data_IF_107173497553
#
_entry.id   IF_107173497553
#
_cell.length_a   1.000
_cell.length_b   1.000
_cell.length_c   1.000
_cell.angle_alpha   90.00
_cell.angle_beta   90.00
_cell.angle_gamma   90.00
#
_symmetry.space_group_name_H-M   'P 1'
#
loop_
_entity.id
_entity.type
_entity.pdbx_description
1 polymer ?
#
# COMPACT_ATOMS: atom_id res chain seq x y z
N UNK A 1 14.40 -13.95 52.80
CA UNK A 1 14.19 -14.10 51.25
C UNK A 1 14.03 -12.67 49.73
N UNK A 2 15.04 -12.63 49.14
CA UNK A 2 15.56 -12.20 48.05
C UNK A 2 14.67 -12.19 46.97
N UNK A 3 14.02 -11.65 46.69
CA UNK A 3 12.92 -11.80 45.24
C UNK A 3 14.01 -11.18 44.18
N UNK A 4 14.42 -11.70 43.27
CA UNK A 4 15.48 -11.71 41.79
C UNK A 4 14.36 -11.56 41.30
N UNK A 5 14.71 -10.25 40.61
CA UNK A 5 14.17 -9.80 39.32
C UNK A 5 15.03 -9.80 38.01
N UNK A 6 14.66 -11.04 37.89
CA UNK A 6 14.95 -11.30 36.09
C UNK A 6 14.58 -10.05 35.08
N UNK A 7 15.45 -9.45 34.76
CA UNK A 7 15.44 -8.59 33.43
C UNK A 7 15.58 -9.25 32.09
N UNK A 8 14.99 -10.08 31.59
CA UNK A 8 14.58 -10.19 29.85
C UNK A 8 14.76 -8.95 29.36
N UNK A 9 15.77 -8.53 28.43
CA UNK A 9 16.23 -8.07 27.39
C UNK A 9 14.75 -8.25 26.16
N UNK A 10 14.15 -7.62 25.93
CA UNK A 10 13.64 -7.38 24.79
C UNK A 10 14.47 -7.22 23.36
N UNK A 11 14.99 -8.00 23.17
CA UNK A 11 15.98 -7.63 22.19
C UNK A 11 15.13 -7.47 20.88
N UNK A 12 15.18 -5.98 20.59
CA UNK A 12 14.38 -5.70 18.59
C UNK A 12 15.15 -6.21 18.19
N UNK A 13 15.30 -7.64 17.23
CA UNK A 13 15.84 -7.98 16.43
C UNK A 13 15.48 -6.77 15.20
N UNK A 14 16.14 -6.04 14.59
CA UNK A 14 15.71 -5.51 12.96
C UNK A 14 15.87 -6.08 11.93
N UNK A 15 14.31 -6.14 11.94
CA UNK A 15 14.71 -7.23 10.22
C UNK A 15 14.70 -6.45 9.62
N UNK A 16 16.16 -5.97 9.08
CA UNK A 16 16.69 -5.40 7.88
C UNK A 16 16.28 -6.27 6.53
N UNK A 17 14.70 -5.48 6.18
CA UNK A 17 14.76 -6.49 4.53
C UNK A 17 15.77 -5.46 3.72
N UNK A 18 16.32 -5.88 3.32
CA UNK A 18 17.63 -5.32 1.94
C UNK A 18 16.84 -5.91 0.85
N UNK A 19 15.54 -4.61 0.30
CA UNK A 19 15.62 -5.47 -1.36
C UNK A 19 17.13 -5.11 -2.10
N UNK A 20 17.29 -5.97 -2.59
CA UNK A 20 18.51 -6.54 -3.67
C UNK A 20 18.65 -4.86 -4.59
N UNK A 21 19.07 -3.88 -4.62
CA UNK A 21 19.64 -3.18 -5.21
C UNK A 21 19.80 -3.69 -6.39
N UNK A 22 19.61 -3.97 -7.78
CA UNK A 22 20.47 -4.33 -8.63
C UNK A 22 21.09 -3.04 -9.00
N UNK A 23 22.51 -3.60 -9.55
CA UNK A 23 23.49 -2.44 -9.66
C UNK A 23 23.22 -1.84 -11.14
N UNK A 24 22.73 -0.59 -11.52
CA UNK A 24 23.09 -0.14 -12.71
C UNK A 24 24.26 -0.64 -13.39
N UNK A 25 24.33 -1.22 -14.02
CA UNK A 25 25.62 -1.39 -15.39
C UNK A 25 25.51 -0.07 -16.19
N UNK A 26 25.95 0.42 -15.57
CA UNK A 26 26.27 1.49 -16.77
C UNK A 26 27.14 1.46 -17.65
N UNK A 27 27.39 0.77 -18.53
CA UNK A 27 28.59 0.24 -19.57
C UNK A 27 28.72 -0.91 -20.29
N UNK A 28 28.24 -0.58 -21.41
CA UNK A 28 28.35 -0.91 -23.23
C UNK A 28 27.01 -0.49 -23.48
N UNK A 29 27.74 0.64 -24.99
CA UNK A 29 27.33 0.10 -25.81
C UNK A 29 26.74 -0.88 -26.70
N UNK A 30 25.79 -1.23 -27.01
CA UNK A 30 25.97 -2.58 -28.34
C UNK A 30 25.30 -3.73 -27.82
N UNK A 31 23.92 -3.58 -28.10
CA UNK A 31 23.29 -4.39 -28.26
C UNK A 31 21.73 -3.98 -27.82
N UNK A 32 20.74 -4.21 -29.03
CA UNK A 32 19.23 -3.57 -27.87
C UNK A 32 19.13 -4.03 -26.66
N UNK A 33 18.47 -3.21 -25.48
CA UNK A 33 17.48 -3.91 -24.44
C UNK A 33 16.92 -5.44 -24.43
N UNK A 34 17.90 -6.24 -24.05
CA UNK A 34 17.24 -7.83 -24.03
C UNK A 34 16.08 -8.05 -23.70
N UNK A 35 15.09 -7.16 -23.02
CA UNK A 35 13.61 -6.85 -22.79
C UNK A 35 12.81 -6.11 -24.25
N UNK A 36 13.62 -5.56 -25.24
CA UNK A 36 12.79 -4.88 -26.19
C UNK A 36 12.01 -5.52 -27.03
N UNK A 37 12.90 -6.51 -27.23
CA UNK A 37 12.29 -7.54 -28.49
C UNK A 37 11.63 -8.55 -27.96
N UNK A 38 11.12 -8.87 -27.05
CA UNK A 38 10.53 -10.12 -26.07
C UNK A 38 9.06 -9.55 -27.04
N UNK A 39 8.49 -10.35 -27.52
CA UNK A 39 7.04 -10.94 -28.45
C UNK A 39 6.11 -11.01 -27.14
N UNK A 40 5.15 -10.29 -26.74
CA UNK A 40 4.75 -10.56 -25.35
C UNK A 40 3.64 -12.06 -25.91
N UNK A 41 4.02 -13.26 -25.72
CA UNK A 41 3.40 -14.59 -26.15
C UNK A 41 2.18 -14.25 -25.01
N UNK A 42 0.82 -13.77 -25.44
CA UNK A 42 -0.31 -13.71 -24.72
C UNK A 42 -0.53 -14.82 -24.18
N UNK A 43 -0.02 -15.24 -22.93
CA UNK A 43 -0.71 -16.94 -22.43
C UNK A 43 -0.92 -16.11 -21.37
N UNK A 44 -2.71 -15.32 -21.58
CA UNK A 44 -3.02 -15.08 -20.16
C UNK A 44 -4.43 -16.30 -20.57
N UNK A 45 -4.22 -17.31 -19.89
CA UNK A 45 -5.23 -18.08 -19.25
C UNK A 45 -4.96 -19.03 -17.91
N UNK A 46 -5.08 -18.18 -16.84
CA UNK A 46 -5.78 -18.79 -15.73
C UNK A 46 -7.53 -18.87 -16.16
N UNK A 47 -7.87 -19.58 -16.09
CA UNK A 47 -9.66 -19.94 -16.55
C UNK A 47 -10.26 -18.73 -15.75
N UNK A 48 -10.80 -17.30 -16.20
CA UNK A 48 -11.44 -16.54 -15.45
C UNK A 48 -13.25 -17.86 -15.07
N UNK A 49 -13.19 -17.49 -13.64
CA UNK A 49 -14.10 -18.49 -12.70
C UNK A 49 -15.41 -17.09 -12.08
N UNK A 50 -16.40 -16.84 -13.13
CA UNK A 50 -16.78 -15.62 -12.53
C UNK A 50 -17.35 -15.61 -10.99
N UNK A 51 -17.70 -16.70 -10.43
CA UNK A 51 -18.38 -17.43 -9.47
C UNK A 51 -17.23 -17.08 -8.25
N UNK A 52 -16.34 -17.84 -8.66
CA UNK A 52 -15.02 -17.53 -7.18
C UNK A 52 -14.38 -15.95 -7.47
N UNK A 53 -14.56 -15.40 -8.25
CA UNK A 53 -13.74 -14.15 -8.96
C UNK A 53 -14.98 -12.75 -8.52
N UNK A 54 -15.76 -13.02 -8.29
CA UNK A 54 -17.30 -11.78 -7.79
C UNK A 54 -17.12 -11.65 -6.59
N UNK A 55 -16.70 -9.87 -6.61
CA UNK A 55 -16.91 -9.30 -5.41
C UNK A 55 -17.86 -8.67 -5.47
N UNK A 56 -18.69 -8.42 -4.16
CA UNK A 56 -20.24 -7.97 -4.22
C UNK A 56 -19.84 -6.13 -4.23
N UNK A 57 -20.40 -5.48 -5.16
CA UNK A 57 -20.40 -4.25 -5.03
C UNK A 57 -21.87 -3.79 -4.68
N UNK A 58 -23.04 -4.27 -3.95
CA UNK A 58 -24.00 -3.53 -3.91
C UNK A 58 -24.98 -3.71 -2.79
N UNK A 59 -26.00 -3.37 -2.62
CA UNK A 59 -26.40 -3.19 -0.91
C UNK A 59 -25.40 -2.47 0.05
N UNK A 60 -25.00 -3.56 1.13
CA UNK A 60 -24.02 -2.52 1.98
C UNK A 60 -22.53 -2.31 1.28
N UNK A 61 -22.16 -2.72 -0.05
CA UNK A 61 -21.14 -2.52 -0.34
C UNK A 61 -21.27 -1.71 -1.49
N UNK A 62 -22.75 -1.17 -1.58
CA UNK A 62 -22.73 -0.34 -3.12
C UNK A 62 -21.18 0.99 -2.59
N UNK A 63 -21.51 1.80 -4.41
CA UNK A 63 -20.15 2.89 -4.35
C UNK A 63 -20.64 3.89 -3.60
N UNK A 64 -19.84 4.18 -2.70
CA UNK A 64 -20.47 5.48 -2.31
C UNK A 64 -19.11 7.09 -2.20
N UNK A 65 -19.51 7.47 -2.99
CA UNK A 65 -18.28 8.86 -3.65
C UNK A 65 -18.12 9.41 -1.87
N UNK A 66 -16.60 9.28 -2.14
CA UNK A 66 -15.97 10.37 -0.91
C UNK A 66 -15.90 11.64 -0.66
N UNK A 67 -15.60 11.47 0.19
CA UNK A 67 -16.17 13.03 0.78
C UNK A 67 -14.98 13.96 0.30
N UNK A 68 -14.63 15.22 0.65
CA UNK A 68 -13.53 16.01 0.74
C UNK A 68 -12.15 14.91 0.47
N UNK A 69 -11.34 14.92 -0.16
CA UNK A 69 -10.16 14.40 0.33
C UNK A 69 -9.45 12.85 -0.26
N UNK A 70 -10.37 11.73 -0.06
CA UNK A 70 -9.80 10.27 0.10
C UNK A 70 -10.61 9.43 -1.38
N UNK A 71 -10.22 9.50 -2.35
CA UNK A 71 -10.73 8.37 -2.96
C UNK A 71 -9.94 6.83 -2.82
N UNK A 72 -10.54 6.14 -1.53
CA UNK A 72 -9.95 4.75 -1.45
C UNK A 72 -10.73 3.91 -1.80
N UNK A 73 -10.54 2.76 -2.95
CA UNK A 73 -11.85 1.97 -3.60
C UNK A 73 -12.69 0.76 -2.29
N UNK A 74 -11.85 0.56 -1.14
CA UNK A 74 -12.39 -0.71 -0.40
C UNK A 74 -13.38 0.63 0.91
N UNK A 75 -13.20 1.62 0.97
CA UNK A 75 -13.66 2.46 1.85
C UNK A 75 -15.12 2.89 1.06
N UNK A 76 -14.58 3.64 -0.35
CA UNK A 76 -15.66 3.72 -1.05
C UNK A 76 -16.75 2.72 -1.07
N UNK A 77 -16.61 1.69 -1.00
CA UNK A 77 -17.58 0.14 -0.88
C UNK A 77 -17.99 -0.47 0.15
N UNK A 78 -17.49 0.24 1.34
CA UNK A 78 -17.75 -0.43 2.73
C UNK A 78 -17.49 -1.38 3.66
N UNK A 79 -16.16 -1.98 2.49
CA UNK A 79 -15.50 -2.56 2.75
C UNK A 79 -14.07 -2.46 4.36
N UNK A 80 -14.18 -1.55 4.37
CA UNK A 80 -13.86 -0.62 5.91
C UNK A 80 -14.38 0.32 5.69
N UNK A 81 -14.04 1.06 7.68
CA UNK A 81 -14.65 2.53 7.30
C UNK A 81 -14.53 3.69 6.49
N UNK A 82 -15.90 4.16 5.77
CA UNK A 82 -16.01 5.43 4.86
C UNK A 82 -15.14 6.08 5.25
N UNK A 83 -14.88 6.42 6.74
CA UNK A 83 -14.24 7.70 6.82
C UNK A 83 -12.69 7.44 6.84
N UNK A 84 -11.95 6.69 5.70
CA UNK A 84 -10.90 6.06 5.57
C UNK A 84 -9.45 5.47 6.91
N UNK A 85 -10.06 5.12 8.15
CA UNK A 85 -9.93 4.64 8.92
C UNK A 85 -10.09 2.70 8.57
N UNK A 86 -8.92 2.80 9.44
CA UNK A 86 -9.03 0.99 9.12
C UNK A 86 -8.30 0.50 10.30
N UNK A 87 -8.48 -1.10 10.84
CA UNK A 87 -7.12 -1.55 11.89
C UNK A 87 -6.80 -3.31 10.84
N UNK A 88 -5.57 -3.48 11.79
CA UNK A 88 -4.86 -4.57 11.20
C UNK A 88 -5.77 -5.61 10.47
N UNK A 89 -6.50 -5.95 11.15
CA UNK A 89 -7.44 -7.55 10.71
C UNK A 89 -8.15 -6.99 9.84
N UNK A 90 -9.21 -5.46 9.94
CA UNK A 90 -9.97 -5.33 8.79
C UNK A 90 -9.64 -5.14 7.63
N UNK A 91 -8.28 -4.21 7.40
CA UNK A 91 -7.59 -4.29 6.27
C UNK A 91 -6.36 -5.30 5.52
N UNK A 92 -6.50 -6.20 6.47
CA UNK A 92 -5.78 -7.30 5.99
C UNK A 92 -7.04 -8.36 5.34
N UNK A 93 -8.21 -8.82 5.95
CA UNK A 93 -9.27 -9.19 5.80
C UNK A 93 -9.83 -8.54 4.22
N UNK A 94 -10.04 -7.04 4.17
CA UNK A 94 -10.64 -6.78 3.38
C UNK A 94 -9.78 -6.88 2.05
N UNK A 95 -8.45 -6.38 2.13
CA UNK A 95 -7.24 -6.59 0.99
C UNK A 95 -7.84 -8.28 0.88
N UNK A 96 -7.66 -8.99 1.43
CA UNK A 96 -7.39 -10.97 1.01
C UNK A 96 -8.44 -11.24 0.55
N UNK A 97 -9.58 -10.35 1.22
CA UNK A 97 -11.02 -10.55 0.25
C UNK A 97 -11.61 -10.31 -1.12
N UNK A 98 -11.35 -8.94 -1.39
CA UNK A 98 -11.73 -8.15 -2.66
C UNK A 98 -10.42 -7.98 -3.86
N UNK A 99 -9.20 -7.85 -3.10
CA UNK A 99 -8.05 -7.85 -4.20
C UNK A 99 -7.31 -9.36 -4.16
N UNK A 100 -7.62 -10.75 -3.22
CA UNK A 100 -7.57 -11.71 -3.49
C UNK A 100 -6.03 -11.65 -2.78
N UNK A 101 -5.46 -10.98 -2.11
CA UNK A 101 -4.21 -10.81 -1.42
C UNK A 101 -3.85 -11.97 -0.91
N UNK A 102 -2.57 -12.61 -0.87
CA UNK A 102 -2.29 -13.70 -0.06
C UNK A 102 -2.37 -13.27 1.56
N UNK A 103 -3.05 -13.76 2.39
CA UNK A 103 -3.06 -13.92 4.02
C UNK A 103 -1.81 -13.14 4.58
N UNK A 104 -0.96 -13.94 4.00
CA UNK A 104 0.85 -13.39 4.48
C UNK A 104 1.36 -12.05 4.22
N UNK A 105 1.12 -11.72 2.73
CA UNK A 105 1.62 -10.01 2.29
C UNK A 105 0.15 -9.21 3.03
N UNK A 106 -1.45 -9.19 2.75
CA UNK A 106 -2.39 -8.67 3.50
C UNK A 106 -1.85 -8.27 5.13
N UNK A 107 -1.55 -9.36 5.58
CA UNK A 107 -1.23 -9.07 6.88
C UNK A 107 -0.11 -8.11 7.08
N UNK A 108 1.07 -8.26 6.71
CA UNK A 108 2.39 -7.76 6.49
C UNK A 108 2.11 -6.64 5.88
N UNK A 109 1.39 -6.37 5.24
CA UNK A 109 1.60 -5.43 5.00
C UNK A 109 0.04 -4.15 5.58
N UNK A 110 -0.86 -4.72 6.15
CA UNK A 110 -1.53 -3.67 7.13
C UNK A 110 -0.67 -4.02 8.58
N UNK A 111 0.26 -4.71 8.98
CA UNK A 111 1.12 -4.88 10.06
C UNK A 111 2.22 -2.97 9.89
N UNK A 112 2.71 -3.50 8.73
CA UNK A 112 3.38 -1.86 8.14
C UNK A 112 2.82 -0.78 8.23
N UNK A 113 1.35 -0.61 7.84
CA UNK A 113 0.23 0.59 8.25
C UNK A 113 0.36 0.78 9.52
N UNK A 114 0.16 -0.39 10.75
CA UNK A 114 0.06 0.22 12.45
C UNK A 114 1.79 1.01 12.54
N UNK A 115 2.79 0.20 11.95
CA UNK A 115 3.96 0.59 12.67
C UNK A 115 4.28 2.23 12.07
N UNK A 116 4.22 2.37 10.85
CA UNK A 116 4.55 3.48 10.26
C UNK A 116 3.41 4.96 10.29
N UNK A 117 2.45 4.28 9.92
CA UNK A 117 1.04 5.39 9.62
C UNK A 117 0.12 5.50 10.80
N UNK A 118 0.49 4.61 11.95
CA UNK A 118 -0.89 4.52 13.06
C UNK A 118 -0.39 4.26 14.01
N UNK A 119 -1.53 4.08 15.15
CA UNK A 119 -1.30 3.94 16.38
C UNK A 119 -1.29 2.52 17.25
N UNK A 120 0.35 2.45 17.29
CA UNK A 120 0.17 0.55 17.50
C UNK A 120 -0.03 0.23 19.05
N UNK A 121 -0.73 1.07 20.13
CA UNK A 121 -1.68 1.08 20.77
C UNK A 121 -3.25 0.55 20.47
N UNK A 122 -3.57 0.83 19.68
CA UNK A 122 -4.68 0.89 19.09
C UNK A 122 -5.07 -0.32 17.84
N UNK A 123 -4.21 -0.13 17.13
CA UNK A 123 -3.77 -1.06 15.78
C UNK A 123 -4.43 -0.61 14.73
N UNK A 124 -4.85 0.97 14.70
CA UNK A 124 -5.21 1.68 13.96
C UNK A 124 -4.48 2.66 12.79
N UNK A 125 -5.17 3.02 12.02
CA UNK A 125 -4.26 3.96 10.70
C UNK A 125 -5.08 4.67 10.19
N UNK A 126 -4.63 5.85 9.70
CA UNK A 126 -5.43 6.64 8.39
C UNK A 126 -4.74 5.86 7.22
N UNK A 127 -5.72 5.71 6.14
CA UNK A 127 -5.37 5.02 4.98
C UNK A 127 -4.67 6.13 4.36
N UNK A 128 -5.43 7.67 4.47
CA UNK A 128 -4.55 8.63 3.98
C UNK A 128 -4.10 9.85 4.70
N UNK A 129 -4.71 11.08 4.51
CA UNK A 129 -3.88 12.12 5.81
C UNK A 129 -3.88 11.64 7.37
N UNK A 130 -3.12 12.40 7.70
CA UNK A 130 -2.97 12.64 8.97
C UNK A 130 -4.30 12.97 10.00
N UNK A 131 -4.67 12.00 10.93
CA UNK A 131 -6.24 12.06 11.56
C UNK A 131 -5.61 12.33 12.65
N UNK A 132 -6.56 13.92 13.56
CA UNK A 132 -6.43 13.85 14.89
C UNK A 132 -6.43 12.70 15.77
N UNK A 133 -4.97 12.63 16.24
CA UNK A 133 -5.18 11.66 17.66
C UNK A 133 -4.72 12.35 18.92
N UNK A 134 -4.46 11.26 20.08
CA UNK A 134 -3.83 11.74 21.33
C UNK A 134 -2.20 11.75 20.95
N UNK A 135 -1.95 12.90 21.24
CA UNK A 135 -0.35 13.87 21.22
C UNK A 135 0.14 13.39 22.93
N UNK A 136 0.73 12.16 23.19
CA UNK A 136 1.46 12.39 23.95
C UNK A 136 3.25 12.42 23.64
N UNK A 137 3.10 13.75 23.98
CA UNK A 137 5.03 13.74 23.52
C UNK A 137 5.51 12.95 24.81
N UNK A 138 6.90 12.30 24.78
CA UNK A 138 7.54 12.02 23.20
C UNK A 138 7.09 10.49 22.73
N UNK A 139 6.21 9.89 23.38
CA UNK A 139 5.59 8.74 23.44
C UNK A 139 4.96 8.10 22.35
N UNK A 140 3.82 9.13 22.06
CA UNK A 140 3.17 8.87 21.34
C UNK A 140 2.49 10.76 20.48
N UNK A 141 2.98 10.28 19.04
CA UNK A 141 2.93 11.58 17.92
C UNK A 141 1.21 11.03 17.65
N UNK A 142 0.51 12.05 16.76
CA UNK A 142 -0.54 12.08 15.96
C UNK A 142 0.00 10.76 14.72
N UNK A 143 -0.62 9.76 14.55
CA UNK A 143 -0.78 9.10 13.57
C UNK A 143 -0.66 10.15 12.22
N UNK A 144 0.27 9.95 11.23
CA UNK A 144 0.60 10.27 10.33
C UNK A 144 -0.10 10.26 9.14
N UNK A 145 -0.74 8.91 8.58
CA UNK A 145 -1.12 8.18 7.89
C UNK A 145 -0.62 7.88 6.70
N UNK A 146 -0.67 7.28 5.63
CA UNK A 146 -0.32 6.83 4.80
C UNK A 146 0.71 8.19 3.82
N UNK A 147 0.04 9.05 4.07
CA UNK A 147 0.70 9.62 3.24
C UNK A 147 1.85 10.51 4.25
N UNK A 148 1.65 10.12 4.86
CA UNK A 148 3.14 11.32 6.31
C UNK A 148 4.14 9.88 6.27
N UNK A 149 4.42 9.16 5.48
CA UNK A 149 4.76 8.07 5.71
C UNK A 149 6.14 7.73 4.57
N UNK A 150 6.61 9.18 3.68
CA UNK A 150 7.73 8.97 2.99
C UNK A 150 8.88 8.38 3.20
N UNK A 151 9.27 7.73 2.01
CA UNK A 151 10.61 6.59 2.49
C UNK A 151 10.28 5.24 3.51
N UNK A 152 9.64 5.32 4.06
CA UNK A 152 8.70 4.21 4.96
C UNK A 152 7.94 2.87 4.38
N UNK A 153 6.88 4.09 4.09
CA UNK A 153 5.55 3.11 3.34
C UNK A 153 5.24 3.62 2.24
N UNK A 154 5.27 4.69 1.80
CA UNK A 154 4.86 5.37 0.82
C UNK A 154 6.60 5.91 0.17
N UNK A 155 6.44 6.21 -0.91
CA UNK A 155 7.95 6.37 -1.68
C UNK A 155 7.74 6.56 -3.23
N UNK A 156 8.84 7.40 -3.25
CA UNK A 156 9.02 7.64 -4.93
C UNK A 156 9.12 7.03 -6.01
N UNK A 157 8.43 7.44 -7.28
CA UNK A 157 7.89 6.38 -8.64
C UNK A 157 6.99 5.86 -8.14
N UNK A 158 5.97 6.23 -7.71
CA UNK A 158 4.18 5.89 -8.22
C UNK A 158 4.22 5.58 -8.96
N UNK A 159 3.38 4.49 -9.66
CA UNK A 159 2.67 4.28 -11.14
C UNK A 159 1.50 5.30 -11.39
N UNK A 160 0.77 6.09 -10.51
CA UNK A 160 -0.17 7.00 -10.66
C UNK A 160 0.08 8.29 -9.55
N UNK A 161 0.61 8.50 -8.74
CA UNK A 161 1.12 9.02 -7.94
C UNK A 161 2.05 10.40 -8.24
N UNK A 162 2.44 11.34 -7.70
CA UNK A 162 3.59 12.42 -7.84
C UNK A 162 4.38 12.01 -6.54
N UNK A 163 5.97 12.13 -6.63
CA UNK A 163 6.70 12.06 -6.02
C UNK A 163 6.67 13.38 -4.95
N UNK A 164 6.83 13.20 -3.61
CA UNK A 164 6.64 14.15 -2.47
C UNK A 164 7.72 15.16 -2.98
N UNK A 165 9.14 15.26 -3.29
CA UNK A 165 9.51 16.19 -3.76
C UNK A 165 9.61 17.32 -4.83
N UNK A 166 8.67 16.75 -5.63
CA UNK A 166 8.48 17.46 -6.72
C UNK A 166 6.62 17.92 -6.42
N UNK A 167 5.77 17.14 -5.95
CA UNK A 167 5.05 17.47 -5.69
C UNK A 167 4.16 18.44 -4.42
N UNK A 168 5.18 19.46 -4.18
CA UNK A 168 4.51 20.27 -2.67
C UNK A 168 4.31 18.65 -0.91
N UNK A 169 4.87 17.81 -1.21
CA UNK A 169 4.42 16.84 -0.35
C UNK A 169 2.93 16.05 -0.70
N UNK A 170 2.36 16.45 -1.74
CA UNK A 170 1.54 15.27 -1.81
C UNK A 170 1.29 14.22 -2.38
N UNK A 171 1.61 13.04 -2.28
CA UNK A 171 1.71 11.83 -3.02
C UNK A 171 0.71 10.95 -2.47
N UNK A 172 -0.71 10.96 -2.65
CA UNK A 172 -1.70 10.32 -2.62
C UNK A 172 -2.60 10.52 -3.51
N UNK A 173 -2.91 12.25 -4.25
CA UNK A 173 -3.52 12.16 -5.49
C UNK A 173 -3.24 11.93 -6.58
N UNK A 174 -4.02 11.30 -7.45
CA UNK A 174 -4.09 10.71 -8.63
C UNK A 174 -3.44 11.59 -9.75
N UNK A 175 -2.40 11.03 -10.68
CA UNK A 175 -1.55 12.71 -11.74
C UNK A 175 -2.75 11.59 -12.63
N UNK A 176 -3.27 12.38 -13.69
CA UNK A 176 -3.45 11.73 -14.55
C UNK A 176 -2.90 11.56 -15.87
N UNK A 177 -1.39 12.57 -15.64
CA UNK A 177 -0.50 12.45 -16.98
C UNK A 177 0.29 11.38 -16.49
N UNK A 178 0.63 11.40 -15.66
CA UNK A 178 1.32 9.70 -14.94
C UNK A 178 0.71 8.28 -15.42
N UNK A 179 -1.12 8.65 -14.80
CA UNK A 179 -2.07 7.52 -15.64
C UNK A 179 -1.94 7.30 -16.69
N UNK A 180 -2.02 8.28 -18.17
CA UNK A 180 -1.76 7.95 -19.23
C UNK A 180 -0.61 7.64 -19.93
N UNK A 181 0.45 8.02 -19.24
CA UNK A 181 1.98 7.33 -19.50
C UNK A 181 1.75 5.78 -19.27
N UNK A 182 1.40 5.61 -17.95
CA UNK A 182 1.54 3.73 -17.45
C UNK A 182 0.61 3.45 -19.08
N UNK A 183 -1.00 3.91 -19.11
CA UNK A 183 -1.54 3.36 -19.61
C UNK A 183 -1.34 3.19 -21.69
N UNK A 184 -0.36 4.00 -21.67
CA UNK A 184 0.58 4.09 -23.09
C UNK A 184 1.65 2.98 -23.20
N UNK A 185 2.11 2.79 -22.25
CA UNK A 185 3.04 1.47 -21.97
C UNK A 185 2.59 0.20 -22.26
N UNK A 186 1.37 -0.22 -22.15
CA UNK A 186 0.49 -1.53 -22.35
C UNK A 186 0.43 -1.73 -24.06
N UNK A 187 1.29 -2.30 -24.78
CA UNK A 187 1.22 -3.25 -25.94
C UNK A 187 -0.46 -3.21 -26.30
N UNK A 188 -0.83 -3.07 -27.47
CA UNK A 188 -2.40 -2.97 -27.53
C UNK A 188 -2.62 -4.50 -27.18
N UNK A 189 -3.84 -4.77 -26.18
CA UNK A 189 -4.43 -5.74 -25.81
C UNK A 189 -4.47 -7.05 -27.15
N UNK A 190 -4.33 -8.50 -26.68
CA UNK A 190 -4.23 -8.87 -28.09
C UNK A 190 -5.75 -9.81 -27.78
N UNK A 191 -6.52 -9.40 -28.54
CA UNK A 191 -7.94 -9.39 -29.02
C UNK A 191 -7.83 -11.17 -29.86
#
# INVERSE_FOLDING_TARGET
>A
MQASLSFFPLALVGLIVAFPTTPSNSGAAGSGCPYAAAQVKCQLVKSFDPVKQRIDVSGEHEFQPPGLGDQQALANHGYINCNGMTNLAEAAYAAHKVFGFGSDLATAASTLGVIFAGNPVTGEWPISGPLPGPVIPPLLTSPPGLSGTHNKYEGDASPTCMDAYINNGDTTTLNMEILEHLYNLVPGICH
#
